data_IF_131475818359
#
_entry.id   IF_131475818359
#
_cell.length_a   1.000
_cell.length_b   1.000
_cell.length_c   1.000
_cell.angle_alpha   90.00
_cell.angle_beta   90.00
_cell.angle_gamma   90.00
#
_symmetry.space_group_name_H-M   'P 1'
#
loop_
_entity.id
_entity.type
_entity.pdbx_description
1 polymer ?
#
# COMPACT_ATOMS: atom_id res chain seq x y z
N UNK A 1 -28.97 32.60 10.15
CA UNK A 1 -28.53 31.88 9.46
C UNK A 1 -29.32 31.20 8.79
N UNK A 2 -28.68 31.11 7.31
CA UNK A 2 -29.54 30.45 6.08
C UNK A 2 -30.13 28.87 6.67
N UNK A 3 -31.42 28.37 6.49
CA UNK A 3 -32.03 27.29 6.55
C UNK A 3 -31.66 26.79 5.16
N UNK A 4 -30.69 25.37 5.60
CA UNK A 4 -30.30 25.37 4.16
C UNK A 4 -31.30 23.67 4.60
N UNK A 5 -31.57 22.98 3.01
CA UNK A 5 -32.23 22.01 3.31
C UNK A 5 -31.28 20.51 3.05
N UNK A 6 -31.67 19.76 3.75
CA UNK A 6 -30.77 18.24 4.19
C UNK A 6 -30.14 17.61 2.50
N UNK A 7 -31.52 17.69 1.74
CA UNK A 7 -31.58 17.12 0.35
C UNK A 7 -30.73 17.91 -0.49
N UNK A 8 -30.83 19.33 -0.60
CA UNK A 8 -29.14 20.41 -1.42
C UNK A 8 -27.84 20.49 -0.86
N UNK A 9 -27.90 19.79 0.69
CA UNK A 9 -26.75 19.88 1.01
C UNK A 9 -25.81 18.56 0.83
N UNK A 10 -27.13 17.60 0.50
CA UNK A 10 -26.41 16.49 0.13
C UNK A 10 -25.86 16.23 -1.49
N UNK A 11 -26.56 16.97 -2.31
CA UNK A 11 -26.21 17.17 -3.77
C UNK A 11 -24.77 17.56 -3.72
N UNK A 12 -24.72 19.28 -3.41
CA UNK A 12 -23.69 19.51 -3.32
C UNK A 12 -22.51 19.25 -2.64
N UNK A 13 -22.81 17.98 -1.95
CA UNK A 13 -21.04 17.44 -1.18
C UNK A 13 -21.00 16.14 -2.56
N UNK A 14 -21.91 15.66 -2.91
CA UNK A 14 -22.19 14.76 -4.19
C UNK A 14 -21.43 15.22 -5.57
N UNK A 15 -21.63 16.54 -6.13
CA UNK A 15 -20.56 16.99 -6.79
C UNK A 15 -20.00 17.70 -6.71
N UNK A 16 -19.30 18.20 -5.37
CA UNK A 16 -17.75 18.59 -5.20
C UNK A 16 -17.16 17.29 -4.67
N UNK A 17 -17.42 16.04 -4.31
CA UNK A 17 -17.04 14.41 -3.74
C UNK A 17 -15.67 14.48 -5.20
N UNK A 18 -16.13 14.42 -6.34
CA UNK A 18 -15.21 13.91 -7.28
C UNK A 18 -13.92 14.71 -7.53
N UNK A 19 -14.15 16.01 -7.00
CA UNK A 19 -13.22 17.02 -7.47
C UNK A 19 -12.56 16.88 -6.22
N UNK A 20 -12.74 16.82 -4.79
CA UNK A 20 -12.07 16.83 -3.48
C UNK A 20 -11.36 15.65 -3.69
N UNK A 21 -11.77 14.28 -4.36
CA UNK A 21 -11.21 13.10 -4.29
C UNK A 21 -9.98 13.09 -5.35
N UNK A 22 -9.92 13.81 -6.24
CA UNK A 22 -8.95 14.16 -7.24
C UNK A 22 -7.81 15.03 -6.78
N UNK A 23 -8.45 15.92 -6.18
CA UNK A 23 -7.32 16.91 -5.22
C UNK A 23 -6.74 16.41 -4.14
N UNK A 24 -7.07 15.29 -3.22
CA UNK A 24 -6.57 14.75 -2.32
C UNK A 24 -5.48 13.94 -3.19
N UNK A 25 -5.81 13.04 -3.97
CA UNK A 25 -5.09 12.11 -4.89
C UNK A 25 -3.63 13.28 -5.30
N UNK A 26 -3.72 14.44 -6.09
CA UNK A 26 -3.11 14.91 -6.74
C UNK A 26 -2.33 15.31 -5.69
N UNK A 27 -2.60 16.61 -4.30
CA UNK A 27 -2.11 16.75 -3.35
C UNK A 27 -1.14 16.02 -2.50
N UNK A 28 -1.44 14.76 -2.78
CA UNK A 28 -0.45 13.12 -1.76
C UNK A 28 0.50 13.18 -2.15
N UNK A 29 1.40 14.06 -1.23
CA UNK A 29 2.82 13.77 -1.06
C UNK A 29 3.18 12.75 -1.82
N UNK A 30 4.38 12.56 -2.40
CA UNK A 30 5.21 11.39 -3.30
C UNK A 30 5.69 10.39 -2.37
N UNK A 31 5.77 10.76 -0.76
CA UNK A 31 5.87 9.94 0.11
C UNK A 31 5.07 8.79 0.49
N UNK A 32 5.92 7.64 0.07
CA UNK A 32 5.13 6.55 0.84
C UNK A 32 4.24 6.76 2.09
N UNK A 33 3.42 6.77 2.23
CA UNK A 33 2.44 6.23 3.35
C UNK A 33 3.09 4.98 4.34
N UNK A 34 4.20 5.36 5.02
CA UNK A 34 4.74 3.86 5.77
C UNK A 34 3.42 4.07 6.85
N UNK A 35 2.87 2.74 6.97
CA UNK A 35 2.39 2.22 8.38
C UNK A 35 2.91 2.21 9.32
N UNK A 36 2.24 2.75 10.47
CA UNK A 36 3.06 3.21 11.62
C UNK A 36 2.52 1.88 12.53
N UNK A 37 1.67 0.92 12.16
CA UNK A 37 1.02 0.01 13.17
C UNK A 37 1.52 -1.41 12.55
N UNK A 38 1.78 -2.11 12.99
CA UNK A 38 2.27 -3.60 12.92
C UNK A 38 0.76 -4.44 11.64
N UNK A 39 1.13 -5.09 11.10
CA UNK A 39 0.06 -5.94 10.36
C UNK A 39 -0.41 -6.87 11.47
N UNK A 40 -1.39 -7.71 11.32
CA UNK A 40 -2.05 -8.56 12.10
C UNK A 40 -0.94 -9.92 11.53
N UNK A 41 -0.86 -11.10 12.40
CA UNK A 41 -0.11 -11.99 12.26
C UNK A 41 -0.25 -12.67 11.48
N UNK A 42 -1.35 -13.17 11.13
CA UNK A 42 -2.02 -13.38 9.98
C UNK A 42 -1.87 -13.01 8.83
N UNK A 43 -2.21 -11.82 8.65
CA UNK A 43 -1.42 -11.05 7.37
C UNK A 43 -0.04 -10.54 7.15
N UNK A 44 0.48 -11.02 8.22
CA UNK A 44 2.12 -10.57 8.11
C UNK A 44 2.65 -12.25 7.38
N UNK A 45 1.99 -13.57 7.92
CA UNK A 45 2.38 -14.85 7.79
C UNK A 45 2.00 -15.03 5.95
N UNK A 46 0.67 -14.59 5.52
CA UNK A 46 0.14 -14.91 3.88
C UNK A 46 1.05 -13.97 3.07
N UNK A 47 1.44 -12.90 3.57
CA UNK A 47 2.13 -11.66 2.88
C UNK A 47 3.78 -12.55 2.52
N UNK A 48 4.68 -13.26 3.98
CA UNK A 48 5.80 -13.41 3.42
C UNK A 48 5.82 -14.94 2.80
N UNK A 49 4.56 -15.32 2.63
CA UNK A 49 4.70 -16.77 1.84
C UNK A 49 4.42 -16.48 0.14
N UNK A 50 3.62 -15.33 0.16
CA UNK A 50 3.36 -14.51 -0.95
C UNK A 50 5.01 -14.36 -1.53
N UNK A 51 5.47 -13.60 -0.76
CA UNK A 51 6.86 -13.33 -0.89
C UNK A 51 7.72 -14.13 -1.58
N UNK A 52 8.22 -15.21 -0.20
CA UNK A 52 8.61 -16.53 -0.80
C UNK A 52 8.29 -17.16 -2.23
N UNK A 53 7.37 -17.19 -2.13
CA UNK A 53 6.64 -18.08 -3.73
C UNK A 53 7.18 -17.36 -4.98
N UNK A 54 7.11 -15.79 -4.99
CA UNK A 54 7.23 -14.96 -5.92
C UNK A 54 8.89 -15.12 -6.44
N UNK A 55 9.51 -14.86 -4.79
CA UNK A 55 11.37 -15.24 -5.63
C UNK A 55 11.19 -16.90 -6.15
N UNK A 56 10.95 -17.59 -5.13
CA UNK A 56 11.43 -18.89 -6.02
C UNK A 56 11.08 -19.04 -7.29
N UNK A 57 9.88 -18.36 -7.96
CA UNK A 57 9.06 -18.34 -8.91
C UNK A 57 10.43 -17.23 -10.00
N UNK A 58 11.25 -15.75 -9.28
CA UNK A 58 11.71 -15.30 -10.04
C UNK A 58 13.19 -15.94 -10.41
N UNK A 59 13.59 -16.99 -9.00
CA UNK A 59 14.63 -17.67 -9.59
C UNK A 59 14.75 -19.11 -10.58
N UNK A 60 13.12 -19.80 -10.67
CA UNK A 60 13.31 -20.73 -11.59
C UNK A 60 13.23 -19.73 -13.03
N UNK A 61 12.77 -18.75 -13.23
CA UNK A 61 12.64 -17.71 -14.49
C UNK A 61 13.82 -16.88 -14.87
N UNK A 62 15.45 -17.34 -14.03
CA UNK A 62 16.61 -16.84 -14.39
C UNK A 62 16.24 -15.43 -14.17
N UNK A 63 15.73 -14.98 -13.06
CA UNK A 63 15.83 -13.20 -13.48
C UNK A 63 16.51 -13.36 -11.68
N UNK A 64 16.99 -13.88 -10.94
CA UNK A 64 17.96 -14.07 -10.60
C UNK A 64 19.37 -14.31 -10.72
N UNK A 65 20.03 -13.61 -10.47
CA UNK A 65 21.85 -13.78 -10.60
C UNK A 65 22.39 -14.21 -9.05
N UNK A 66 22.79 -14.90 -9.01
CA UNK A 66 23.52 -14.98 -7.69
C UNK A 66 25.33 -14.34 -8.01
N UNK A 67 25.41 -13.62 -7.21
CA UNK A 67 26.82 -13.09 -7.13
C UNK A 67 28.34 -13.87 -6.90
N UNK A 68 27.80 -14.76 -5.70
CA UNK A 68 28.82 -15.82 -5.13
C UNK A 68 27.83 -16.76 -4.72
N UNK A 69 28.88 -18.14 -4.08
CA UNK A 69 28.38 -18.95 -3.27
C UNK A 69 27.98 -18.79 -1.66
N UNK A 70 28.75 -17.72 -1.36
CA UNK A 70 28.91 -17.26 0.49
C UNK A 70 27.35 -16.61 0.27
N UNK A 71 26.50 -17.04 1.85
CA UNK A 71 25.75 -16.82 1.64
C UNK A 71 25.76 -15.69 2.93
N UNK A 72 25.40 -14.32 2.94
CA UNK A 72 25.89 -13.78 4.01
C UNK A 72 24.87 -13.69 5.23
N UNK A 73 25.54 -14.34 6.47
CA UNK A 73 24.68 -14.77 7.84
C UNK A 73 23.87 -13.26 8.16
N UNK A 74 22.59 -13.64 8.16
CA UNK A 74 22.67 -12.40 9.32
C UNK A 74 22.11 -12.90 10.43
N UNK A 75 22.69 -12.75 11.23
CA UNK A 75 22.22 -13.16 12.74
C UNK A 75 21.38 -11.90 13.65
N UNK A 76 19.74 -12.08 13.14
CA UNK A 76 18.26 -10.91 13.80
C UNK A 76 18.67 -11.67 15.63
N UNK A 77 19.33 -10.75 15.96
CA UNK A 77 19.05 -10.48 17.69
C UNK A 77 17.75 -9.85 17.85
#
# INVERSE_FOLDING_TARGET
MKKMDFSELSEWILEKKSDVERDILQTKGKERNIRTRARDENEAKILDDLCKKKWKKAEIEGKVKYLSKRVWYYEFD
#
